data_IF_747620115362
#
_entry.id   IF_747620115362
#
_cell.length_a   1.000
_cell.length_b   1.000
_cell.length_c   1.000
_cell.angle_alpha   90.00
_cell.angle_beta   90.00
_cell.angle_gamma   90.00
#
_symmetry.space_group_name_H-M   'P 1'
#
loop_
_entity.id
_entity.type
_entity.pdbx_description
1 polymer ?
#
# COMPACT_ATOMS: atom_id res chain seq x y z
N UNK A 1 -28.16 0.74 -13.18
CA UNK A 1 -27.02 1.14 -12.86
C UNK A 1 -26.10 -0.10 -12.74
N UNK A 2 -24.94 -0.27 -13.42
CA UNK A 2 -24.14 -1.24 -13.82
C UNK A 2 -22.67 -1.18 -12.45
N UNK A 3 -22.92 -1.52 -11.42
CA UNK A 3 -21.91 -1.51 -10.85
C UNK A 3 -20.65 -2.82 -11.44
N UNK A 4 -19.90 -1.78 -11.70
CA UNK A 4 -18.67 -2.18 -12.43
C UNK A 4 -17.55 -3.10 -11.26
N UNK A 5 -17.70 -4.43 -11.49
CA UNK A 5 -16.85 -5.28 -11.06
C UNK A 5 -15.37 -4.48 -10.75
N UNK A 6 -14.45 -4.19 -9.79
CA UNK A 6 -13.38 -4.03 -9.89
C UNK A 6 -12.31 -5.34 -11.13
N UNK A 7 -11.96 -4.50 -12.04
CA UNK A 7 -11.44 -5.60 -12.77
C UNK A 7 -9.81 -5.81 -12.75
N UNK A 8 -9.70 -5.26 -11.59
CA UNK A 8 -8.08 -4.98 -10.90
C UNK A 8 -8.43 -6.24 -9.72
N UNK A 9 -6.68 -6.75 -9.05
CA UNK A 9 -6.14 -7.18 -8.31
C UNK A 9 -7.10 -6.38 -6.63
N UNK A 10 -7.46 -7.54 -6.27
CA UNK A 10 -8.26 -7.22 -4.71
C UNK A 10 -7.48 -7.86 -3.94
N UNK A 11 -6.82 -7.31 -2.93
CA UNK A 11 -5.77 -7.87 -1.73
C UNK A 11 -6.40 -8.06 -0.05
N UNK A 12 -6.22 -8.60 0.82
CA UNK A 12 -6.39 -8.22 1.89
C UNK A 12 -4.99 -7.90 3.13
N UNK A 13 -4.54 -7.13 3.75
CA UNK A 13 -3.41 -7.64 5.06
C UNK A 13 -4.57 -8.11 5.72
N UNK A 14 -3.71 -8.56 6.66
CA UNK A 14 -3.70 -9.00 8.26
C UNK A 14 -2.78 -9.06 8.86
N UNK A 15 -2.30 -8.29 10.38
CA UNK A 15 -1.26 -8.67 10.88
C UNK A 15 0.00 -7.52 11.25
N UNK A 16 -0.23 -6.41 10.61
CA UNK A 16 0.45 -4.98 10.91
C UNK A 16 -0.69 -4.49 12.33
N UNK A 17 0.54 -3.68 13.04
CA UNK A 17 0.54 -3.06 14.16
C UNK A 17 -0.83 -2.51 14.08
N UNK A 18 -0.60 -1.60 13.26
CA UNK A 18 -1.88 -0.42 12.77
C UNK A 18 -3.14 -0.57 12.76
N UNK A 19 -4.08 -1.33 12.88
CA UNK A 19 -5.53 -1.68 12.97
C UNK A 19 -5.71 -1.25 11.59
N UNK A 20 -5.63 -0.02 11.06
CA UNK A 20 -6.04 0.65 9.90
C UNK A 20 -5.42 0.45 8.63
N UNK A 21 -4.37 -0.25 8.84
CA UNK A 21 -3.62 -1.05 8.08
C UNK A 21 -4.10 -2.14 7.55
N UNK A 22 -5.04 -2.84 8.06
CA UNK A 22 -5.32 -4.24 8.14
C UNK A 22 -6.06 -4.51 7.46
N UNK A 23 -7.19 -4.06 5.89
CA UNK A 23 -7.99 -3.72 5.01
C UNK A 23 -7.85 -4.43 3.69
N UNK A 24 -8.50 -4.10 3.09
CA UNK A 24 -8.59 -5.05 1.67
C UNK A 24 -8.22 -3.81 0.82
N UNK A 25 -7.26 -3.81 -0.13
CA UNK A 25 -7.15 -3.01 -1.17
C UNK A 25 -7.62 -3.75 -2.44
N UNK A 26 -8.19 -2.64 -3.45
CA UNK A 26 -8.55 -2.90 -4.95
C UNK A 26 -7.50 -1.83 -5.68
N UNK A 27 -6.66 -2.89 -7.30
CA UNK A 27 -6.36 -2.58 -7.89
C UNK A 27 -6.96 -0.66 -8.64
N UNK A 28 -6.55 0.49 -8.71
CA UNK A 28 -7.52 1.41 -9.28
C UNK A 28 -7.13 1.82 -10.74
N UNK A 29 -7.50 1.47 -11.34
CA UNK A 29 -7.59 1.53 -13.19
C UNK A 29 -7.24 2.57 -13.35
N UNK A 30 -6.25 3.06 -14.05
CA UNK A 30 -6.04 4.48 -14.46
C UNK A 30 -5.29 5.39 -13.79
N UNK A 31 -4.81 4.63 -12.58
CA UNK A 31 -4.18 5.68 -11.39
C UNK A 31 -2.80 4.51 -10.66
N UNK A 32 -1.98 5.19 -11.85
CA UNK A 32 -0.73 5.29 -11.08
C UNK A 32 0.22 5.66 -10.39
N UNK A 33 1.05 5.74 -9.28
CA UNK A 33 1.80 6.63 -8.60
C UNK A 33 3.29 6.25 -8.67
N UNK A 34 3.99 6.85 -9.35
CA UNK A 34 5.53 6.45 -9.15
C UNK A 34 5.99 5.30 -10.21
N UNK A 35 5.06 5.23 -11.17
CA UNK A 35 5.48 4.36 -12.37
C UNK A 35 4.85 2.76 -12.19
N UNK A 36 3.98 2.63 -11.08
CA UNK A 36 3.18 1.30 -11.00
C UNK A 36 1.56 1.99 -10.35
N UNK A 37 1.14 0.68 -10.93
CA UNK A 37 -0.67 0.81 -10.61
C UNK A 37 -0.58 1.06 -8.81
N UNK A 38 -1.20 1.60 -8.45
CA UNK A 38 -1.94 1.92 -7.01
C UNK A 38 -3.12 1.21 -6.46
N UNK A 39 -3.40 0.58 -5.50
CA UNK A 39 -4.05 -0.04 -4.89
C UNK A 39 -5.09 0.52 -3.42
N UNK A 40 -6.10 0.69 -3.43
CA UNK A 40 -6.48 1.71 -2.51
C UNK A 40 -7.61 0.94 -1.63
N UNK A 41 -8.15 1.59 -0.45
CA UNK A 41 -8.86 0.79 1.13
C UNK A 41 -10.52 1.01 -0.09
N UNK A 42 -11.53 0.95 0.37
CA UNK A 42 -12.55 0.99 -0.05
C UNK A 42 -12.89 2.54 0.22
N UNK A 43 -12.87 2.99 1.18
CA UNK A 43 -12.82 4.51 1.89
C UNK A 43 -11.97 5.52 1.49
N UNK A 44 -11.05 4.76 1.07
CA UNK A 44 -9.81 5.98 0.22
C UNK A 44 -9.40 6.45 1.01
N UNK A 45 -8.64 5.65 2.14
CA UNK A 45 -8.25 6.25 3.05
C UNK A 45 -6.60 6.40 3.25
N UNK A 46 -6.70 5.08 2.50
CA UNK A 46 -5.29 4.42 2.60
C UNK A 46 -4.88 3.95 1.39
N UNK A 47 -3.82 3.99 0.80
CA UNK A 47 -3.28 3.40 -0.34
C UNK A 47 -1.88 2.47 -0.14
N UNK A 48 -2.08 1.56 -1.19
CA UNK A 48 -0.62 0.71 -1.64
C UNK A 48 -0.13 1.06 -2.71
N UNK A 49 1.12 1.71 -2.55
CA UNK A 49 1.91 2.35 -3.96
C UNK A 49 3.49 2.07 -4.12
N UNK A 50 4.15 2.18 -5.37
CA UNK A 50 5.28 1.73 -5.57
C UNK A 50 5.99 3.11 -5.23
N UNK A 51 7.38 2.87 -4.21
CA UNK A 51 7.94 4.04 -4.11
C UNK A 51 9.48 3.94 -5.11
N UNK A 52 9.40 4.79 -6.08
CA UNK A 52 10.71 4.31 -7.01
C UNK A 52 12.22 4.91 -6.62
N UNK A 53 12.45 5.74 -6.10
CA UNK A 53 13.37 6.31 -5.20
C UNK A 53 13.89 4.73 -4.46
N UNK A 54 13.11 4.37 -3.80
CA UNK A 54 13.79 3.36 -2.76
C UNK A 54 13.24 2.01 -2.87
N UNK A 55 12.83 1.61 -4.31
CA UNK A 55 12.48 0.40 -5.35
C UNK A 55 11.99 -0.49 -4.09
N UNK A 56 10.52 -0.12 -3.50
CA UNK A 56 9.79 -1.18 -2.36
C UNK A 56 8.42 -0.29 -2.45
N UNK A 57 7.56 -1.48 -2.09
CA UNK A 57 5.99 -1.16 -1.76
C UNK A 57 5.70 -0.39 -0.52
N UNK A 58 4.92 0.83 -0.33
CA UNK A 58 4.45 0.71 0.73
C UNK A 58 3.20 0.92 1.02
N UNK A 59 2.68 1.19 2.28
CA UNK A 59 1.02 1.63 2.44
C UNK A 59 1.14 2.98 2.78
N UNK A 60 0.74 4.14 2.64
CA UNK A 60 0.19 5.43 2.58
C UNK A 60 -1.34 6.07 3.03
N UNK A 61 -1.43 7.27 3.59
CA UNK A 61 -2.24 7.64 3.97
C UNK A 61 -3.12 8.99 2.83
N UNK A 62 -3.86 8.99 2.08
CA UNK A 62 -4.66 9.81 1.30
C UNK A 62 -4.38 10.99 1.46
N UNK A 63 -3.99 11.69 2.94
CA UNK A 63 -3.56 13.25 3.14
C UNK A 63 -1.61 13.19 2.04
N UNK A 64 -0.75 12.22 2.02
CA UNK A 64 -0.14 11.83 1.53
C UNK A 64 0.28 11.88 0.18
N UNK A 65 -1.14 11.90 -0.91
CA UNK A 65 -1.00 11.26 -1.98
C UNK A 65 -0.73 12.58 -2.98
N UNK A 66 -0.28 13.78 -2.41
CA UNK A 66 -0.02 14.51 -3.22
C UNK A 66 1.76 14.33 -3.01
N UNK A 67 2.25 14.47 -2.02
CA UNK A 67 3.32 14.15 -1.92
C UNK A 67 3.96 12.92 -2.38
N UNK A 68 3.15 12.06 -3.04
CA UNK A 68 3.78 10.38 -3.60
C UNK A 68 4.07 10.44 -4.51
N UNK A 69 2.55 11.09 -5.26
CA UNK A 69 2.69 11.60 -6.81
C UNK A 69 4.18 12.99 -7.06
N UNK A 70 4.09 13.38 -6.43
CA UNK A 70 5.73 14.39 -6.60
C UNK A 70 6.63 13.81 -6.21
N UNK A 71 6.49 12.32 -5.96
CA UNK A 71 8.05 11.11 -6.08
C UNK A 71 8.51 11.63 -4.97
N UNK A 72 7.87 12.21 -3.84
CA UNK A 72 8.55 12.02 -2.00
C UNK A 72 8.02 10.43 -1.73
N UNK A 73 8.51 9.91 -0.98
CA UNK A 73 8.21 8.25 -0.37
C UNK A 73 7.69 8.17 0.96
N UNK A 74 6.44 9.08 1.66
CA UNK A 74 5.60 9.14 2.66
C UNK A 74 5.21 7.37 2.97
N UNK A 75 4.86 7.19 3.94
CA UNK A 75 4.19 5.91 4.54
C UNK A 75 4.36 5.57 5.72
N UNK A 76 3.23 4.15 6.34
CA UNK A 76 2.71 3.93 7.43
C UNK A 76 3.84 2.47 7.70
N UNK A 77 3.88 1.84 6.72
CA UNK A 77 4.33 0.92 6.53
C UNK A 77 4.94 0.03 5.26
N UNK A 78 6.27 -0.08 5.05
CA UNK A 78 6.60 -0.61 3.54
C UNK A 78 7.28 -2.31 3.75
N UNK A 79 7.91 -2.77 2.58
CA UNK A 79 8.28 -3.93 2.04
C UNK A 79 9.59 -3.66 1.67
N UNK A 80 10.42 -4.42 2.57
CA UNK A 80 11.89 -4.02 2.21
C UNK A 80 12.66 -4.68 1.57
N UNK A 81 11.58 -5.31 0.51
CA UNK A 81 12.45 -5.89 -0.48
C UNK A 81 11.60 -5.77 -1.82
N UNK A 82 11.84 -5.44 -3.07
CA UNK A 82 11.25 -5.18 -4.35
C UNK A 82 10.37 -6.10 -4.98
N UNK A 83 9.86 -6.98 -4.59
CA UNK A 83 8.82 -8.11 -4.95
C UNK A 83 7.63 -7.51 -4.97
N UNK A 84 6.51 -7.83 -5.23
CA UNK A 84 5.02 -7.58 -5.57
C UNK A 84 4.95 -7.52 -4.06
N UNK A 85 3.95 -6.32 -3.37
CA UNK A 85 3.26 -6.28 -2.01
C UNK A 85 2.89 -7.66 -1.74
N UNK A 86 1.98 -7.95 -2.63
CA UNK A 86 1.09 -9.14 -2.38
C UNK A 86 1.58 -10.55 -2.21
N UNK A 87 3.16 -10.77 -2.53
CA UNK A 87 4.03 -11.91 -2.27
C UNK A 87 4.37 -11.87 -0.94
N UNK A 88 4.97 -12.75 0.08
CA UNK A 88 5.61 -12.78 1.11
C UNK A 88 6.90 -11.91 1.21
N UNK A 89 7.08 -11.67 2.33
CA UNK A 89 8.34 -11.19 2.24
C UNK A 89 8.72 -10.31 4.00
N UNK A 90 9.39 -9.33 3.99
CA UNK A 90 9.70 -8.61 5.29
C UNK A 90 9.14 -7.41 5.14
N UNK A 91 8.21 -6.87 6.59
CA UNK A 91 7.69 -5.24 6.55
C UNK A 91 8.42 -4.81 7.51
N UNK A 92 8.07 -3.35 7.73
CA UNK A 92 8.38 -2.46 8.54
C UNK A 92 6.88 -1.79 8.11
N UNK A 93 6.82 -1.39 9.88
CA UNK A 93 5.65 -0.58 9.60
C UNK A 93 6.60 0.89 10.93
N UNK A 94 5.70 1.96 10.92
CA UNK A 94 6.27 3.08 11.42
C UNK A 94 5.30 3.29 12.79
N UNK A 95 6.32 3.59 13.77
CA UNK A 95 6.39 3.51 15.36
C UNK A 95 7.12 4.69 16.09
N UNK A 96 5.65 6.22 15.92
CA UNK A 96 6.64 6.99 16.52
C UNK A 96 7.53 7.58 15.52
N UNK A 97 8.81 7.62 15.48
CA UNK A 97 10.22 8.27 15.48
C UNK A 97 11.06 6.80 14.65
N UNK A 98 10.45 5.61 15.26
CA UNK A 98 11.19 4.32 14.97
C UNK A 98 10.42 3.60 13.54
N UNK A 99 10.89 2.56 12.96
CA UNK A 99 10.79 1.58 11.89
C UNK A 99 10.65 0.19 12.59
N UNK A 100 9.19 -0.56 13.27
CA UNK A 100 9.87 -1.83 13.55
C UNK A 100 9.33 -2.91 12.58
N UNK A 101 10.07 -4.28 12.76
CA UNK A 101 9.53 -5.27 12.09
C UNK A 101 7.99 -5.59 11.96
N UNK A 102 7.28 -5.57 11.44
CA UNK A 102 5.67 -6.17 10.88
C UNK A 102 5.93 -8.04 9.88
N UNK A 103 5.22 -8.62 10.26
CA UNK A 103 4.54 -9.66 9.90
C UNK A 103 3.38 -9.69 9.14
N UNK A 104 2.87 -8.78 7.98
CA UNK A 104 1.61 -8.81 7.70
C UNK A 104 1.39 -10.16 6.42
N UNK A 105 0.31 -10.51 7.04
CA UNK A 105 -0.27 -12.09 5.43
C UNK A 105 -0.92 -10.88 4.67
N UNK A 106 -0.96 -10.96 3.39
CA UNK A 106 -1.63 -10.53 2.10
C UNK A 106 -2.54 -11.88 1.52
N UNK A 107 -3.41 -11.73 1.53
CA UNK A 107 -4.12 -12.49 0.65
C UNK A 107 -4.82 -11.94 -0.49
N UNK A 108 -4.77 -12.55 -1.68
CA UNK A 108 -5.33 -12.40 -3.00
C UNK A 108 -7.24 -13.15 -2.63
#
# INVERSE_FOLDING_TARGET
PSIRRPRGLIVRFGGFGKQELNLSYAERSGEEIQGRASYWDPQMQYFVYWQRSARRWAVCDFASVGAAKSGLAPGWAYKADSTHFALPGKWMEAWGREWRPAAPVCTV
#
